data_IF_635329081079
#
_entry.id   IF_635329081079
#
_cell.length_a   1.000
_cell.length_b   1.000
_cell.length_c   1.000
_cell.angle_alpha   90.00
_cell.angle_beta   90.00
_cell.angle_gamma   90.00
#
_symmetry.space_group_name_H-M   'P 1'
#
loop_
_entity.id
_entity.type
_entity.pdbx_description
1 polymer ?
#
# COMPACT_ATOMS: atom_id res chain seq x y z
N UNK A 1 8.68 3.94 -12.54
CA UNK A 1 8.75 3.52 -10.87
C UNK A 1 7.05 2.92 -10.88
N UNK A 2 6.88 2.31 -10.13
CA UNK A 2 5.13 2.34 -9.86
C UNK A 2 4.85 3.42 -8.55
N UNK A 3 4.17 4.18 -8.29
CA UNK A 3 3.62 5.20 -7.05
C UNK A 3 3.18 3.93 -5.54
N UNK A 4 3.77 4.52 -4.57
CA UNK A 4 3.44 3.57 -3.50
C UNK A 4 1.28 4.13 -3.48
N UNK A 5 0.72 3.03 -2.68
CA UNK A 5 -0.36 3.59 -2.78
C UNK A 5 -0.64 4.71 -1.86
N UNK A 6 0.19 5.57 -0.84
CA UNK A 6 -0.41 6.54 -0.06
C UNK A 6 0.19 7.71 -1.24
N UNK A 7 0.82 8.13 -2.19
CA UNK A 7 1.67 8.75 -3.36
C UNK A 7 0.10 8.35 -4.31
N UNK A 8 -0.20 8.01 -4.77
CA UNK A 8 -1.14 7.41 -5.74
C UNK A 8 -2.83 8.49 -4.64
N UNK A 9 -3.05 8.04 -3.99
CA UNK A 9 -3.97 8.72 -3.58
C UNK A 9 -4.07 10.24 -3.02
N UNK A 10 -2.85 10.32 -2.51
CA UNK A 10 -2.76 12.10 -2.62
C UNK A 10 -2.40 12.68 -3.82
N UNK A 11 -2.05 12.20 -4.85
CA UNK A 11 -2.14 12.68 -6.23
C UNK A 11 -3.69 12.88 -7.19
N UNK A 12 -4.44 11.42 -7.03
CA UNK A 12 -5.55 11.73 -7.26
C UNK A 12 -6.59 12.37 -6.46
N UNK A 13 -6.52 12.56 -5.25
CA UNK A 13 -6.66 13.84 -4.30
C UNK A 13 -6.57 14.73 -4.84
N UNK A 14 -5.22 15.22 -5.09
CA UNK A 14 -5.10 16.45 -5.86
C UNK A 14 -5.71 16.77 -6.83
N UNK A 15 -5.69 16.02 -8.03
CA UNK A 15 -6.84 15.83 -9.31
C UNK A 15 -8.10 15.96 -9.09
N UNK A 16 -8.65 15.46 -8.01
CA UNK A 16 -10.09 15.55 -7.86
C UNK A 16 -10.09 17.22 -7.10
N UNK A 17 -9.37 17.82 -6.43
CA UNK A 17 -9.55 19.54 -6.36
C UNK A 17 -9.17 19.86 -7.60
N UNK A 18 -8.68 20.02 -8.77
CA UNK A 18 -8.21 20.77 -9.77
C UNK A 18 -9.54 20.29 -10.10
N UNK A 19 -9.91 19.17 -10.73
CA UNK A 19 -11.46 18.71 -11.25
C UNK A 19 -12.44 20.04 -10.62
N UNK A 20 -12.39 20.05 -9.42
CA UNK A 20 -13.83 20.66 -8.11
C UNK A 20 -13.67 22.27 -8.97
N UNK A 21 -12.07 23.23 -8.37
CA UNK A 21 -11.73 23.88 -9.12
C UNK A 21 -12.36 24.10 -10.22
N UNK A 22 -12.21 23.33 -11.22
CA UNK A 22 -12.45 23.74 -12.97
C UNK A 22 -13.83 24.24 -12.96
N UNK A 23 -14.53 22.79 -12.74
CA UNK A 23 -16.01 23.13 -12.21
C UNK A 23 -17.04 24.30 -12.11
N UNK A 24 -16.09 25.17 -10.54
CA UNK A 24 -16.37 25.88 -9.87
C UNK A 24 -16.37 27.36 -10.40
N UNK A 25 -15.22 27.50 -11.18
CA UNK A 25 -14.93 28.76 -11.53
C UNK A 25 -15.31 28.76 -13.37
N UNK A 26 -16.09 27.71 -13.74
CA UNK A 26 -16.54 27.71 -15.17
C UNK A 26 -17.84 27.76 -15.44
N UNK A 27 -18.92 28.47 -14.62
CA UNK A 27 -20.17 28.09 -14.86
C UNK A 27 -21.27 27.92 -15.74
N UNK A 28 -20.37 28.35 -16.84
CA UNK A 28 -20.94 28.31 -18.38
C UNK A 28 -20.11 27.31 -19.29
N UNK A 29 -19.71 26.37 -18.28
CA UNK A 29 -18.89 25.23 -18.58
C UNK A 29 -20.00 23.93 -20.26
N UNK A 30 -18.99 23.36 -21.26
CA UNK A 30 -20.06 22.94 -21.99
C UNK A 30 -19.97 21.65 -21.45
N UNK A 31 -21.45 20.96 -21.67
CA UNK A 31 -22.10 19.56 -20.66
C UNK A 31 -21.15 18.63 -20.94
N UNK A 32 -20.65 18.66 -22.82
CA UNK A 32 -20.02 17.29 -23.04
C UNK A 32 -18.62 17.81 -22.30
N UNK A 33 -17.83 18.45 -21.38
CA UNK A 33 -16.68 19.00 -21.14
C UNK A 33 -17.00 18.81 -19.56
N UNK A 34 -17.98 19.06 -19.38
CA UNK A 34 -18.70 19.06 -17.63
C UNK A 34 -18.79 17.24 -17.27
N UNK A 35 -19.06 16.49 -18.45
CA UNK A 35 -19.49 14.95 -18.56
C UNK A 35 -18.41 14.27 -18.22
N UNK A 36 -17.39 14.99 -19.37
CA UNK A 36 -15.82 14.42 -19.15
C UNK A 36 -15.31 14.59 -18.28
N UNK A 37 -14.99 15.75 -17.47
CA UNK A 37 -14.62 15.74 -15.77
C UNK A 37 -15.25 15.05 -14.38
N UNK A 38 -16.51 14.77 -14.63
CA UNK A 38 -17.06 14.17 -13.65
C UNK A 38 -16.98 12.45 -14.01
N UNK A 39 -16.79 12.20 -15.17
CA UNK A 39 -16.46 10.76 -15.27
C UNK A 39 -15.09 10.17 -14.72
N UNK A 40 -14.03 11.54 -14.66
CA UNK A 40 -12.64 11.33 -14.29
C UNK A 40 -12.59 11.59 -13.04
N UNK A 41 -13.47 12.18 -12.41
CA UNK A 41 -13.74 12.27 -10.64
C UNK A 41 -14.16 11.48 -10.18
N UNK A 42 -15.34 10.60 -10.85
CA UNK A 42 -15.64 9.27 -10.19
C UNK A 42 -14.70 8.08 -10.24
N UNK A 43 -14.07 8.41 -11.65
CA UNK A 43 -12.59 7.06 -11.14
C UNK A 43 -11.36 7.46 -10.56
N UNK A 44 -11.24 8.64 -10.48
CA UNK A 44 -10.14 9.03 -9.20
C UNK A 44 -10.98 8.49 -7.76
N UNK A 45 -12.40 8.96 -7.32
CA UNK A 45 -12.84 8.53 -6.12
C UNK A 45 -12.91 7.16 -6.19
N UNK A 46 -13.38 5.92 -7.27
CA UNK A 46 -13.06 4.62 -7.39
C UNK A 46 -11.76 3.87 -6.95
N UNK A 47 -10.78 4.20 -7.64
CA UNK A 47 -9.02 4.48 -7.33
C UNK A 47 -8.97 4.28 -6.10
N UNK A 48 -9.15 5.49 -4.65
CA UNK A 48 -9.01 5.44 -4.14
C UNK A 48 -9.29 4.82 -3.40
N UNK A 49 -11.24 4.45 -2.89
CA UNK A 49 -11.91 3.36 -2.65
C UNK A 49 -10.73 2.39 -2.63
N UNK A 50 -10.62 1.68 -4.02
CA UNK A 50 -9.86 0.42 -4.14
C UNK A 50 -8.32 0.79 -3.40
N UNK A 51 -7.16 1.69 -3.34
CA UNK A 51 -6.27 1.77 -2.90
C UNK A 51 -6.78 1.58 -0.99
N UNK A 52 -7.37 2.47 -0.80
CA UNK A 52 -7.92 2.12 0.94
C UNK A 52 -8.35 0.44 1.37
N UNK A 53 -9.16 -0.16 0.29
CA UNK A 53 -9.03 -1.48 0.69
C UNK A 53 -8.32 -2.02 0.71
N UNK A 54 -7.61 -2.49 -0.18
CA UNK A 54 -5.76 -2.77 -0.21
C UNK A 54 -4.83 -2.78 0.86
N UNK A 55 -5.22 -1.30 1.85
CA UNK A 55 -4.49 -1.02 2.83
C UNK A 55 -4.81 -1.51 4.19
N UNK A 56 -6.28 -1.58 4.28
CA UNK A 56 -6.74 -2.68 5.37
C UNK A 56 -6.54 -3.80 5.04
N UNK A 57 -6.68 -4.47 4.05
CA UNK A 57 -6.32 -5.98 3.67
C UNK A 57 -4.72 -6.12 4.18
N UNK A 58 -3.86 -5.32 3.73
CA UNK A 58 -2.44 -5.62 4.09
C UNK A 58 -2.17 -5.29 6.07
N UNK A 59 -2.97 -4.48 6.33
CA UNK A 59 -3.20 -4.43 7.67
C UNK A 59 -3.92 -5.95 8.37
N UNK A 60 -4.75 -6.38 8.27
CA UNK A 60 -5.43 -6.99 8.73
C UNK A 60 -5.07 -8.53 8.08
N UNK A 61 -4.00 -8.80 7.33
CA UNK A 61 -2.85 -9.86 7.03
C UNK A 61 -1.63 -9.94 7.99
N UNK A 62 -1.14 -8.92 8.04
CA UNK A 62 -0.31 -8.00 8.95
C UNK A 62 -0.75 -8.73 10.34
N UNK A 63 -1.87 -7.96 10.75
CA UNK A 63 -2.21 -8.24 11.88
C UNK A 63 -2.54 -10.24 12.84
N UNK A 64 -2.89 -10.69 11.32
CA UNK A 64 -3.14 -12.37 11.36
C UNK A 64 -1.52 -12.90 11.86
N UNK A 65 -0.39 -11.91 11.26
CA UNK A 65 0.58 -12.81 11.46
C UNK A 65 1.26 -12.48 12.60
N UNK A 66 1.04 -10.77 13.14
CA UNK A 66 1.91 -10.81 13.98
C UNK A 66 0.84 -10.19 15.20
N UNK A 67 0.50 -11.31 16.17
CA UNK A 67 -0.03 -10.78 17.47
C UNK A 67 1.19 -10.06 18.02
N UNK A 68 0.36 -8.98 18.44
CA UNK A 68 1.21 -8.04 19.38
C UNK A 68 1.52 -8.05 20.75
N UNK A 69 0.38 -8.91 21.17
CA UNK A 69 0.19 -9.60 22.74
C UNK A 69 1.39 -10.05 22.96
N UNK A 70 1.97 -11.19 22.53
CA UNK A 70 2.75 -11.96 23.04
C UNK A 70 4.18 -11.75 23.46
N UNK A 71 4.79 -10.93 22.86
CA UNK A 71 6.21 -10.84 23.35
C UNK A 71 7.17 -9.68 22.76
N UNK A 72 6.34 -8.02 22.41
CA UNK A 72 6.60 -6.96 21.88
C UNK A 72 7.81 -6.90 20.84
N UNK A 73 8.99 -7.79 20.64
CA UNK A 73 9.85 -8.13 19.71
C UNK A 73 9.63 -8.70 18.75
N UNK A 74 9.83 -7.84 17.77
CA UNK A 74 9.48 -8.41 16.12
C UNK A 74 10.52 -9.55 16.22
N UNK A 75 10.03 -10.51 15.26
CA UNK A 75 11.29 -12.07 15.48
C UNK A 75 11.30 -11.98 13.75
N UNK A 76 12.55 -12.69 13.54
CA UNK A 76 12.83 -12.71 12.06
C UNK A 76 11.61 -13.46 11.15
N UNK A 77 11.16 -14.32 12.25
CA UNK A 77 10.54 -15.40 11.81
C UNK A 77 9.13 -14.76 10.88
N UNK A 78 8.76 -14.04 11.99
CA UNK A 78 7.01 -12.35 11.36
C UNK A 78 7.72 -11.80 10.38
N UNK A 79 8.68 -11.66 9.91
CA UNK A 79 9.64 -10.88 8.81
C UNK A 79 9.46 -11.67 7.92
N UNK A 80 9.76 -12.67 7.68
CA UNK A 80 9.95 -13.47 6.43
C UNK A 80 8.42 -14.06 6.39
N UNK A 81 7.67 -14.24 7.27
CA UNK A 81 5.74 -14.79 6.77
C UNK A 81 5.32 -13.71 6.49
N UNK A 82 5.34 -11.90 6.91
CA UNK A 82 4.88 -10.94 6.06
C UNK A 82 5.64 -10.97 4.89
N UNK A 83 6.95 -11.07 4.29
CA UNK A 83 7.75 -11.20 3.10
C UNK A 83 6.86 -12.43 2.01
N UNK A 84 6.58 -13.37 2.83
CA UNK A 84 6.31 -14.77 2.01
C UNK A 84 4.52 -14.12 1.53
N UNK A 85 4.02 -12.81 2.77
CA UNK A 85 2.41 -13.17 2.20
C UNK A 85 2.46 -11.24 1.37
N UNK A 86 3.89 -11.20 0.35
CA UNK A 86 4.03 -10.62 -0.28
C UNK A 86 4.05 -8.67 0.31
N UNK A 87 3.72 -8.63 1.56
CA UNK A 87 4.31 -7.29 1.83
C UNK A 87 5.72 -6.51 1.63
N UNK A 88 5.79 -5.77 1.51
CA UNK A 88 6.86 -5.11 0.91
C UNK A 88 7.72 -4.06 2.66
N UNK A 89 8.82 -3.97 2.85
CA UNK A 89 9.47 -3.40 3.61
C UNK A 89 9.13 -1.98 4.02
N UNK A 90 8.55 -1.09 2.96
CA UNK A 90 8.15 0.06 3.19
C UNK A 90 6.77 -0.09 3.94
N UNK A 91 5.85 -1.14 3.97
CA UNK A 91 4.66 -1.23 4.55
C UNK A 91 4.80 -1.66 5.64
N UNK A 92 5.57 -2.70 5.79
CA UNK A 92 6.26 -3.61 7.08
C UNK A 92 6.84 -2.37 7.88
N UNK A 93 8.03 -1.52 7.34
CA UNK A 93 8.57 -0.70 8.55
C UNK A 93 7.27 0.52 8.98
N UNK A 94 6.53 0.72 8.11
CA UNK A 94 4.93 1.66 8.40
C UNK A 94 4.25 0.86 9.76
N UNK A 95 3.77 -0.22 9.10
CA UNK A 95 3.31 -1.16 10.37
C UNK A 95 3.89 -1.52 11.71
N UNK A 96 5.06 -1.68 11.72
CA UNK A 96 6.30 -1.36 12.82
C UNK A 96 6.17 0.28 13.72
N UNK A 97 5.77 0.70 12.98
CA UNK A 97 6.66 2.21 13.24
C UNK A 97 8.28 2.05 13.20
N UNK A 98 8.67 1.62 12.54
CA UNK A 98 10.46 1.89 12.59
C UNK A 98 11.05 1.98 11.27
N UNK A 99 12.51 2.65 11.00
CA UNK A 99 12.91 2.50 9.78
C UNK A 99 12.83 1.05 8.99
N UNK A 100 13.22 1.73 7.74
CA UNK A 100 13.28 0.59 6.55
C UNK A 100 14.85 -0.25 6.82
N UNK A 101 15.96 1.05 7.10
CA UNK A 101 17.28 0.62 7.44
C UNK A 101 17.24 -0.12 9.04
N UNK A 102 16.27 -0.29 9.81
CA UNK A 102 16.09 -0.98 10.89
C UNK A 102 15.64 -2.21 10.62
N UNK A 103 14.36 -2.38 10.03
CA UNK A 103 14.51 -3.43 9.77
C UNK A 103 14.80 -4.32 8.66
N UNK A 104 15.66 -3.78 7.57
CA UNK A 104 16.62 -4.29 6.91
C UNK A 104 17.66 -5.52 7.77
N UNK A 105 18.24 -4.09 8.50
CA UNK A 105 19.58 -4.51 9.62
C UNK A 105 18.89 -6.07 10.29
N UNK A 106 17.58 -5.87 10.90
CA UNK A 106 17.33 -7.36 11.69
C UNK A 106 17.31 -8.09 10.76
N UNK A 107 16.83 -7.79 9.52
CA UNK A 107 17.19 -8.98 8.22
C UNK A 107 18.96 -9.78 7.70
N UNK A 108 19.56 -8.51 8.47
CA UNK A 108 20.80 -8.73 7.32
C UNK A 108 21.84 -9.65 8.78
N UNK A 109 21.57 -9.11 10.15
CA UNK A 109 21.74 -10.05 11.45
C UNK A 109 21.29 -10.54 11.21
N UNK A 110 20.47 -11.40 11.40
CA UNK A 110 19.93 -12.76 11.09
C UNK A 110 19.60 -13.54 9.06
N UNK A 111 19.87 -13.16 8.60
CA UNK A 111 20.65 -13.87 7.69
C UNK A 111 19.81 -15.02 7.53
N UNK A 112 20.86 -15.97 7.75
CA UNK A 112 20.50 -17.53 8.01
C UNK A 112 19.06 -18.08 8.15
N UNK A 113 18.22 -17.33 9.49
CA UNK A 113 17.27 -17.52 9.94
C UNK A 113 16.16 -17.07 8.97
N UNK A 114 16.24 -15.89 8.48
CA UNK A 114 15.61 -15.55 7.36
C UNK A 114 15.36 -16.09 6.06
N UNK A 115 16.43 -16.81 5.70
CA UNK A 115 16.29 -17.66 4.58
C UNK A 115 16.05 -18.72 5.08
N UNK A 116 15.77 -19.08 6.47
CA UNK A 116 14.97 -20.49 5.90
C UNK A 116 13.48 -20.32 6.41
N UNK A 117 13.19 -19.02 6.76
CA UNK A 117 11.46 -18.82 6.47
C UNK A 117 11.38 -18.32 5.07
N UNK A 118 11.55 -18.02 4.86
CA UNK A 118 11.57 -17.05 3.34
C UNK A 118 11.05 -17.85 1.98
N UNK A 119 10.51 -17.70 1.65
CA UNK A 119 10.29 -18.08 -0.08
C UNK A 119 9.96 -17.13 -0.86
N UNK A 120 11.29 -17.21 -1.64
CA UNK A 120 11.04 -15.85 -2.66
C UNK A 120 10.10 -16.30 -3.89
N UNK A 121 9.72 -17.54 -3.91
CA UNK A 121 8.43 -17.74 -5.08
C UNK A 121 7.29 -17.12 -4.42
N UNK A 122 6.79 -17.72 -3.56
CA UNK A 122 5.59 -17.28 -2.91
C UNK A 122 5.59 -15.89 -2.29
N UNK A 123 6.67 -15.61 -2.08
CA UNK A 123 6.65 -13.70 -2.29
C UNK A 123 6.14 -13.06 -3.35
N UNK A 124 7.25 -13.08 -4.22
CA UNK A 124 7.09 -12.61 -5.62
C UNK A 124 5.18 -13.21 -6.37
N UNK A 125 4.47 -14.65 -6.26
CA UNK A 125 3.49 -14.72 -6.74
C UNK A 125 2.94 -13.69 -5.52
N UNK A 126 2.92 -13.28 -4.82
CA UNK A 126 1.54 -12.54 -3.42
C UNK A 126 1.80 -11.27 -3.56
N UNK A 127 3.13 -10.90 -4.14
CA UNK A 127 3.47 -9.37 -4.35
C UNK A 127 2.51 -8.88 -5.31
N UNK A 128 2.62 -10.12 -6.45
CA UNK A 128 1.76 -9.87 -7.31
C UNK A 128 0.43 -9.60 -7.42
N UNK A 129 -0.44 -10.11 -6.54
CA UNK A 129 -1.77 -10.40 -6.07
C UNK A 129 -1.95 -8.80 -5.38
N UNK A 130 -1.31 -8.53 -4.89
CA UNK A 130 -1.22 -6.99 -4.39
C UNK A 130 -1.24 -5.69 -5.60
N UNK A 131 -0.22 -5.92 -6.80
CA UNK A 131 -0.18 -5.26 -7.84
C UNK A 131 -1.12 -5.57 -9.01
N UNK A 132 -1.86 -6.46 -8.92
CA UNK A 132 -3.05 -6.86 -10.00
C UNK A 132 -4.57 -6.51 -9.31
N UNK A 133 -4.60 -6.30 -7.72
CA UNK A 133 -5.50 -5.84 -7.05
C UNK A 133 -5.53 -4.11 -7.17
#
# INVERSE_FOLDING_TARGET
>A
MSLVAGELISENKKRQFEIIEIITENPNMNLNELLKLQRELKQLMNENTRAKKLEILKYKIASGIWNKDKYGCISIKTIAEMRNAGLDIAFMAKYFGISKSSLNNCIYNDRKAYRKHFNKDLSSKNKQFWLSE
#
